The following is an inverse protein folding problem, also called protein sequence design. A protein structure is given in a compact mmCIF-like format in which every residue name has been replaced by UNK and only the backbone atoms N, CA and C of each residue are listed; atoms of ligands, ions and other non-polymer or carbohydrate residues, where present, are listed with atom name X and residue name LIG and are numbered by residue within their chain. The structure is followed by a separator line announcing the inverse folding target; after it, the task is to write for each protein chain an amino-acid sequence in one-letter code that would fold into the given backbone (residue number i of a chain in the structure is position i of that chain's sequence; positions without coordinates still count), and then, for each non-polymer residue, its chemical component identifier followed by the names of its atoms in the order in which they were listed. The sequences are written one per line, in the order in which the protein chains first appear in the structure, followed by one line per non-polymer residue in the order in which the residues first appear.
data_IF_393268269330
#
_entry.id   IF_393268269330
#
_cell.length_a   1.000
_cell.length_b   1.000
_cell.length_c   1.000
_cell.angle_alpha   90.00
_cell.angle_beta   90.00
_cell.angle_gamma   90.00
#
_symmetry.space_group_name_H-M   'P 1'
#
loop_
_entity.id
_entity.type
_entity.pdbx_description
1 polymer ?
#
# COMPACT_ATOMS: atom_id res chain seq x y z
N UNK A 1 2.52 1.85 19.07
CA UNK A 1 4.24 1.29 18.99
C UNK A 1 4.77 1.76 19.89
N UNK A 2 5.34 1.17 20.85
CA UNK A 2 6.53 1.53 21.74
C UNK A 2 8.27 1.54 20.70
N UNK A 3 8.07 0.77 19.46
CA UNK A 3 9.56 0.18 19.02
C UNK A 3 9.16 -0.10 17.25
N UNK A 4 9.96 0.64 16.58
CA UNK A 4 9.83 0.69 15.06
C UNK A 4 9.54 -0.58 14.73
N UNK A 5 9.13 -1.71 14.68
CA UNK A 5 8.67 -3.28 14.17
C UNK A 5 9.46 -3.06 12.80
N UNK A 6 9.86 -2.72 11.93
CA UNK A 6 10.08 -2.52 10.61
C UNK A 6 11.34 -3.39 10.50
N UNK A 7 11.45 -4.31 9.19
CA UNK A 7 13.00 -4.93 8.72
C UNK A 7 13.76 -3.87 8.62
N UNK A 8 13.20 -3.37 7.89
CA UNK A 8 13.97 -1.88 7.17
C UNK A 8 13.73 -0.33 7.65
N UNK A 9 14.86 -0.44 8.70
CA UNK A 9 14.52 0.82 9.73
C UNK A 9 15.56 2.04 8.75
N UNK A 10 14.46 3.33 9.24
CA UNK A 10 15.36 4.75 8.03
C UNK A 10 13.94 5.63 8.59
N UNK A 11 14.17 6.92 8.58
CA UNK A 11 13.65 7.79 9.14
C UNK A 11 12.36 8.04 7.34
N UNK A 12 12.78 7.97 6.34
CA UNK A 12 12.01 8.15 5.12
C UNK A 12 11.59 6.69 4.14
N UNK A 13 11.62 5.79 4.95
CA UNK A 13 11.36 4.02 5.01
C UNK A 13 10.11 4.29 5.02
N UNK A 14 8.75 3.39 4.65
CA UNK A 14 7.63 3.07 4.94
C UNK A 14 7.76 2.22 6.00
N UNK A 15 7.11 2.26 7.15
CA UNK A 15 6.82 1.07 8.26
C UNK A 15 6.24 -0.21 7.68
N UNK A 16 6.89 -1.25 8.01
CA UNK A 16 6.50 -2.76 7.60
C UNK A 16 6.66 -3.67 8.91
N UNK A 17 6.46 -4.91 8.61
CA UNK A 17 6.01 -5.78 9.57
C UNK A 17 5.24 -5.53 11.50
N UNK A 18 4.03 -4.64 10.23
CA UNK A 18 2.96 -4.25 11.22
C UNK A 18 1.58 -5.18 10.65
N UNK A 19 1.17 -5.46 11.89
CA UNK A 19 -0.38 -5.88 11.97
C UNK A 19 -1.27 -5.36 11.56
N UNK A 20 -2.40 -5.64 10.92
CA UNK A 20 -3.63 -4.58 11.05
C UNK A 20 -3.78 -4.46 12.39
N UNK A 21 -4.00 -4.81 13.25
CA UNK A 21 -4.28 -4.57 14.96
C UNK A 21 -3.08 -3.17 15.35
N UNK A 22 -2.09 -3.39 14.83
CA UNK A 22 -0.73 -2.29 14.98
C UNK A 22 -1.33 -1.42 14.25
N UNK A 23 -2.01 -1.16 13.10
CA UNK A 23 -1.83 0.27 12.35
C UNK A 23 -3.12 0.49 12.69
N UNK A 24 -4.05 0.21 13.19
CA UNK A 24 -5.58 0.34 14.18
C UNK A 24 -5.28 0.67 15.26
N UNK A 25 -4.29 0.54 16.19
CA UNK A 25 -3.41 0.84 17.75
C UNK A 25 -3.04 1.85 17.36
N UNK A 26 -2.19 2.54 16.30
CA UNK A 26 -1.38 3.78 16.27
C UNK A 26 -2.14 4.55 15.50
N UNK A 27 -3.29 4.52 14.64
CA UNK A 27 -4.54 5.07 14.07
C UNK A 27 -5.03 6.04 15.44
N UNK A 28 -5.72 5.37 16.28
CA UNK A 28 -6.12 5.62 17.61
C UNK A 28 -5.56 6.49 18.77
N UNK A 29 -4.33 6.21 18.51
CA UNK A 29 -3.34 6.75 19.22
C UNK A 29 -2.65 8.25 18.96
N UNK A 30 -2.92 8.04 17.88
CA UNK A 30 -2.37 9.84 16.75
C UNK A 30 -3.85 10.41 17.17
N UNK A 31 -4.90 9.83 16.96
CA UNK A 31 -6.12 10.78 16.94
C UNK A 31 -6.08 11.03 18.56
N UNK A 32 -6.02 10.45 19.71
CA UNK A 32 -5.61 11.08 20.93
C UNK A 32 -4.69 11.83 21.15
N UNK A 33 -3.89 12.37 20.39
CA UNK A 33 -2.42 12.64 20.42
C UNK A 33 -2.70 14.22 19.75
N UNK A 34 -3.59 13.89 18.50
CA UNK A 34 -3.61 15.46 17.60
C UNK A 34 -5.36 15.90 18.29
N UNK A 35 -5.67 15.19 18.78
CA UNK A 35 -6.91 15.70 19.45
C UNK A 35 -6.83 16.63 20.74
N UNK A 36 -5.77 16.00 21.31
CA UNK A 36 -4.82 16.88 22.43
C UNK A 36 -3.71 17.71 22.62
N UNK A 37 -3.77 18.05 21.09
CA UNK A 37 -3.05 19.13 20.81
C UNK A 37 -3.78 20.04 20.14
N UNK A 38 -5.05 19.95 20.05
CA UNK A 38 -5.81 20.93 19.45
C UNK A 38 -5.46 20.64 17.91
N UNK A 39 -5.21 19.82 17.10
CA UNK A 39 -4.50 20.08 15.38
C UNK A 39 -5.79 18.79 15.28
N UNK A 40 -6.41 18.11 15.74
CA UNK A 40 -7.65 17.63 14.93
C UNK A 40 -8.64 18.49 14.51
N UNK A 41 -9.29 18.00 13.32
CA UNK A 41 -10.75 18.66 13.45
C UNK A 41 -11.69 18.27 14.20
N UNK A 42 -13.09 19.18 14.43
CA UNK A 42 -13.61 18.19 15.19
C UNK A 42 -14.49 17.32 14.61
N UNK A 43 -14.72 16.43 15.28
CA UNK A 43 -15.76 14.69 14.93
C UNK A 43 -15.27 14.69 13.39
N UNK A 44 -13.60 14.45 13.62
CA UNK A 44 -12.44 13.18 12.53
C UNK A 44 -11.73 12.79 13.58
N UNK A 45 -11.52 11.70 12.88
CA UNK A 45 -10.77 10.56 13.22
C UNK A 45 -9.69 10.41 12.62
N UNK A 46 -8.12 9.92 12.85
CA UNK A 46 -7.35 9.25 12.10
C UNK A 46 -7.74 7.84 11.86
N UNK A 47 -8.00 6.76 10.89
CA UNK A 47 -8.24 5.47 10.05
C UNK A 47 -6.78 4.94 9.24
N UNK A 48 -7.35 3.62 8.76
CA UNK A 48 -7.12 3.12 7.65
C UNK A 48 -8.13 3.79 6.33
N UNK A 49 -7.74 3.65 5.15
CA UNK A 49 -8.73 3.65 4.44
C UNK A 49 -9.51 2.54 4.27
N UNK A 50 -10.52 2.88 3.49
CA UNK A 50 -11.58 1.76 3.61
C UNK A 50 -10.54 1.23 1.92
N UNK A 51 -11.18 0.00 1.47
CA UNK A 51 -10.64 -0.86 0.37
C UNK A 51 -11.07 0.45 -0.49
N UNK A 52 -12.40 1.06 -0.61
CA UNK A 52 -12.99 1.56 -1.64
C UNK A 52 -12.25 3.02 -2.18
N UNK A 53 -11.83 3.41 -0.77
CA UNK A 53 -11.09 4.81 -0.45
C UNK A 53 -10.07 4.66 -0.92
N UNK A 54 -9.23 3.38 -0.70
CA UNK A 54 -7.35 3.24 -1.27
C UNK A 54 -7.92 3.28 -2.97
N UNK A 55 -8.59 2.61 -3.64
CA UNK A 55 -8.45 2.19 -4.96
C UNK A 55 -9.04 3.70 -5.47
N UNK A 56 -9.94 4.40 -4.79
CA UNK A 56 -10.43 6.10 -5.44
C UNK A 56 -9.31 6.90 -6.09
N UNK A 57 -8.61 6.64 -4.06
CA UNK A 57 -7.69 8.00 -4.23
C UNK A 57 -6.17 7.42 -5.10
N UNK A 58 -6.44 5.95 -5.05
CA UNK A 58 -5.30 5.34 -5.98
C UNK A 58 -5.21 6.07 -7.34
N UNK A 59 -6.07 5.86 -8.01
CA UNK A 59 -7.22 5.92 -9.40
C UNK A 59 -6.76 7.45 -9.51
N UNK A 60 -6.76 8.59 -8.80
CA UNK A 60 -6.47 9.69 -9.32
C UNK A 60 -7.69 10.23 -10.33
N UNK A 61 -8.81 9.75 -10.66
CA UNK A 61 -9.34 9.98 -11.86
C UNK A 61 -9.06 9.09 -13.19
N UNK A 62 -8.01 8.11 -12.80
CA UNK A 62 -8.16 7.37 -14.28
C UNK A 62 -8.57 5.68 -13.60
N UNK A 63 -8.49 5.56 -14.97
CA UNK A 63 -9.55 4.42 -15.65
C UNK A 63 -8.48 3.22 -15.80
N UNK A 64 -7.32 3.67 -15.91
CA UNK A 64 -6.04 2.58 -16.53
C UNK A 64 -5.48 1.71 -15.12
N UNK A 65 -4.79 0.44 -15.54
CA UNK A 65 -4.28 -0.57 -14.42
C UNK A 65 -3.09 0.36 -13.38
N UNK A 66 -2.81 1.60 -13.97
CA UNK A 66 -2.04 2.48 -13.13
C UNK A 66 -1.92 3.97 -12.90
N UNK A 67 -2.19 4.54 -12.30
CA UNK A 67 -2.43 6.42 -11.48
C UNK A 67 -1.43 6.93 -12.52
N UNK A 68 -0.90 6.64 -13.75
CA UNK A 68 -0.20 7.57 -14.50
C UNK A 68 -1.20 7.46 -16.02
N UNK A 69 -2.07 6.85 -16.04
CA UNK A 69 -2.95 6.84 -17.41
C UNK A 69 -2.26 6.18 -18.51
N UNK A 70 -1.98 5.21 -17.50
CA UNK A 70 -0.74 3.77 -18.47
C UNK A 70 -1.36 2.25 -18.07
N UNK A 71 -1.54 1.48 -18.51
CA UNK A 71 -1.59 0.18 -17.94
C UNK A 71 -0.44 -0.87 -17.58
N UNK A 72 -0.37 -1.86 -16.99
CA UNK A 72 0.84 -2.85 -16.89
C UNK A 72 0.77 -3.20 -18.29
N UNK A 73 2.21 -3.04 -18.95
CA UNK A 73 2.20 -3.97 -19.95
C UNK A 73 3.93 -4.96 -19.47
N UNK A 74 3.14 -6.44 -19.71
CA UNK A 74 4.06 -7.23 -19.21
C UNK A 74 5.09 -7.33 -20.91
N UNK A 75 5.93 -7.18 -20.75
CA UNK A 75 6.83 -7.60 -22.23
C UNK A 75 7.08 -9.16 -21.95
N UNK A 76 7.83 -9.74 -22.33
CA UNK A 76 8.36 -11.43 -23.10
C UNK A 76 8.52 -12.01 -21.17
N UNK A 77 8.97 -11.40 -20.92
CA UNK A 77 9.80 -11.16 -19.17
C UNK A 77 8.53 -10.38 -18.06
N UNK A 78 7.36 -11.47 -17.57
CA UNK A 78 6.49 -10.43 -16.78
C UNK A 78 6.41 -9.85 -15.42
N UNK A 79 8.38 -10.06 -15.24
CA UNK A 79 8.60 -9.32 -14.47
C UNK A 79 9.16 -7.53 -14.56
N UNK A 80 9.07 -7.69 -16.06
CA UNK A 80 9.81 -5.72 -16.49
C UNK A 80 8.58 -4.94 -16.63
N UNK A 81 8.05 -3.93 -16.29
CA UNK A 81 7.10 -3.06 -16.38
C UNK A 81 7.62 -1.90 -16.86
N UNK A 82 8.34 -1.11 -18.01
CA UNK A 82 8.65 0.65 -17.85
C UNK A 82 7.28 1.45 -17.63
N UNK A 83 6.01 0.98 -17.74
CA UNK A 83 4.78 1.87 -17.05
C UNK A 83 4.80 1.65 -15.44
N UNK A 84 5.14 1.30 -14.67
CA UNK A 84 5.56 0.98 -13.24
C UNK A 84 6.36 1.58 -12.74
N UNK A 85 7.71 1.63 -13.17
CA UNK A 85 8.95 2.00 -13.13
C UNK A 85 8.54 3.39 -12.69
N UNK A 86 7.90 4.04 -13.47
CA UNK A 86 7.14 5.25 -12.99
C UNK A 86 7.07 5.81 -11.90
N UNK A 87 6.21 4.81 -11.42
CA UNK A 87 5.57 5.63 -9.95
C UNK A 87 5.46 4.29 -9.10
N UNK A 88 6.38 3.35 -9.25
CA UNK A 88 6.29 2.16 -8.06
C UNK A 88 7.37 1.59 -7.99
N UNK A 89 7.53 1.11 -6.36
CA UNK A 89 8.68 0.25 -6.61
C UNK A 89 8.51 -1.36 -6.27
N UNK A 90 8.59 -2.09 -6.97
CA UNK A 90 8.19 -3.55 -7.41
C UNK A 90 9.25 -4.68 -7.33
N UNK A 91 9.21 -5.65 -7.61
CA UNK A 91 10.37 -6.85 -7.77
C UNK A 91 11.58 -6.53 -8.35
N UNK A 92 11.15 -6.07 -9.89
CA UNK A 92 12.66 -5.48 -10.79
C UNK A 92 13.19 -3.98 -10.21
N UNK A 93 12.34 -3.35 -9.63
CA UNK A 93 13.22 -2.25 -8.89
C UNK A 93 13.63 -2.03 -8.03
N UNK A 94 12.62 -2.85 -7.53
CA UNK A 94 12.99 -2.81 -5.40
C UNK A 94 14.38 -3.35 -4.66
N UNK A 95 15.32 -3.16 -5.60
CA UNK A 95 16.40 -3.44 -4.81
C UNK A 95 17.64 -2.38 -4.37
N UNK A 96 18.48 -2.86 -3.56
CA UNK A 96 19.67 -2.03 -3.21
C UNK A 96 20.64 -1.61 -4.55
N UNK A 97 20.66 -3.04 -5.69
CA UNK A 97 21.76 -2.54 -6.47
C UNK A 97 21.31 -2.59 -7.91
N UNK A 98 22.12 -1.95 -9.11
CA UNK A 98 21.65 -1.64 -10.03
C UNK A 98 21.14 -2.83 -10.66
N UNK A 99 19.84 -2.49 -11.35
CA UNK A 99 19.21 -2.95 -12.16
C UNK A 99 19.51 -4.03 -13.03
N UNK A 100 21.13 -3.52 -13.90
CA UNK A 100 21.40 -4.12 -14.95
C UNK A 100 21.89 -5.19 -14.56
N UNK A 101 22.33 -5.53 -13.29
CA UNK A 101 23.14 -6.92 -12.50
C UNK A 101 22.18 -8.16 -12.12
N UNK A 102 20.48 -7.32 -12.55
CA UNK A 102 19.36 -8.51 -12.37
C UNK A 102 19.08 -9.11 -13.40
N UNK A 103 19.42 -8.66 -14.54
CA UNK A 103 19.27 -9.06 -15.84
C UNK A 103 19.28 -10.74 -16.21
N UNK A 104 20.27 -10.92 -15.78
CA UNK A 104 21.25 -11.94 -16.14
C UNK A 104 20.87 -12.64 -14.34
N UNK A 105 20.72 -13.28 -13.68
CA UNK A 105 20.24 -13.80 -12.83
C UNK A 105 18.57 -14.08 -12.57
N UNK A 106 18.21 -15.19 -12.85
CA UNK A 106 17.06 -15.91 -12.54
C UNK A 106 16.14 -15.53 -11.43
N UNK A 107 17.26 -15.27 -10.18
CA UNK A 107 16.82 -14.92 -9.08
C UNK A 107 17.98 -14.01 -8.66
N UNK A 108 17.90 -12.36 -8.26
CA UNK A 108 18.56 -11.74 -7.70
C UNK A 108 18.31 -12.66 -6.24
N UNK A 109 19.53 -12.07 -5.23
CA UNK A 109 19.22 -12.59 -3.89
C UNK A 109 18.19 -12.04 -3.37
N UNK A 110 16.99 -12.78 -2.71
CA UNK A 110 16.34 -12.10 -2.39
C UNK A 110 16.84 -10.95 -0.93
N UNK A 111 18.23 -11.32 -0.50
CA UNK A 111 19.05 -10.26 0.60
C UNK A 111 19.15 -8.65 0.15
N UNK A 112 18.91 -8.44 -1.16
CA UNK A 112 19.36 -7.21 -2.08
C UNK A 112 17.88 -6.56 -2.07
N UNK A 113 16.84 -7.09 -1.81
CA UNK A 113 15.27 -6.49 -1.96
C UNK A 113 15.16 -5.67 -0.66
N UNK A 114 14.55 -4.47 -0.63
CA UNK A 114 14.09 -4.13 0.38
C UNK A 114 12.95 -2.67 -0.26
N UNK A 115 12.52 -1.96 1.10
CA UNK A 115 11.79 -1.13 0.36
C UNK A 115 12.63 0.31 0.06
N UNK A 116 11.95 1.16 0.06
CA UNK A 116 12.74 2.44 -0.59
C UNK A 116 11.93 3.76 0.14
N UNK A 117 13.04 4.51 0.10
CA UNK A 117 12.78 5.98 0.57
C UNK A 117 11.22 6.34 0.33
N UNK A 118 10.26 6.94 0.87
CA UNK A 118 8.68 7.43 0.41
C UNK A 118 9.27 8.60 -0.64
N UNK A 119 8.08 8.76 -1.56
CA UNK A 119 8.50 9.89 -2.22
C UNK A 119 9.07 9.86 -3.58
N UNK A 120 9.62 9.37 -3.85
CA UNK A 120 10.52 9.12 -4.80
C UNK A 120 10.13 8.73 -6.17
N UNK A 121 9.06 7.67 -6.64
CA UNK A 121 8.29 7.89 -7.48
C UNK A 121 7.35 9.05 -8.24
N UNK A 122 6.68 9.16 -9.20
CA UNK A 122 5.90 9.97 -9.48
C UNK A 122 4.32 10.09 -8.66
N UNK A 123 3.86 10.96 -8.06
CA UNK A 123 3.02 10.64 -7.78
C UNK A 123 1.93 10.93 -8.24
N UNK A 124 0.37 10.46 -8.24
CA UNK A 124 -1.05 10.22 -8.50
C UNK A 124 -1.08 11.59 -8.96
N UNK A 125 -2.32 12.27 -9.67
CA UNK A 125 -3.16 13.45 -9.67
C UNK A 125 -3.41 14.04 -8.60
N UNK A 126 -3.40 13.49 -7.64
CA UNK A 126 -3.94 14.07 -6.11
C UNK A 126 -2.53 14.39 -5.18
N UNK A 127 -1.68 14.30 -5.71
CA UNK A 127 -0.35 14.40 -4.99
C UNK A 127 -0.21 13.10 -4.37
N UNK A 128 -0.90 12.02 -4.46
CA UNK A 128 -0.37 10.85 -3.41
C UNK A 128 0.80 10.09 -4.55
N UNK A 129 1.75 9.89 -3.56
CA UNK A 129 3.26 8.92 -3.19
C UNK A 129 2.87 7.26 -3.37
N UNK A 130 3.22 6.15 -4.30
CA UNK A 130 4.10 5.01 -3.79
C UNK A 130 2.69 4.28 -3.85
N UNK A 131 1.49 4.52 -4.45
CA UNK A 131 0.24 3.72 -4.81
C UNK A 131 0.58 2.55 -5.36
N UNK A 132 1.63 2.76 -6.13
CA UNK A 132 1.77 1.42 -6.57
C UNK A 132 3.55 0.44 -6.02
N UNK A 133 3.51 -0.53 -5.60
CA UNK A 133 4.44 -1.32 -4.85
C UNK A 133 5.31 -0.52 -3.86
N UNK A 134 6.46 -0.49 -3.13
CA UNK A 134 7.13 0.10 -2.40
C UNK A 134 6.45 -1.31 -1.28
N UNK A 135 5.70 -0.87 0.06
CA UNK A 135 4.57 -1.85 0.44
C UNK A 135 3.05 -1.51 0.16
N UNK A 136 2.50 -3.19 1.01
CA UNK A 136 1.27 -3.15 0.68
C UNK A 136 0.57 -2.55 1.70
N UNK A 137 -0.57 -1.95 1.64
CA UNK A 137 -0.74 -0.93 2.87
C UNK A 137 -2.69 -1.77 3.06
N UNK A 138 -2.67 -2.06 4.54
CA UNK A 138 -3.56 -2.22 5.14
C UNK A 138 -4.93 -1.43 5.05
N UNK A 139 -6.08 -2.01 4.95
CA UNK A 139 -7.58 -1.30 4.60
C UNK A 139 -8.27 -1.69 5.61
N UNK A 140 -8.96 -1.09 5.83
CA UNK A 140 -10.25 -0.97 6.95
C UNK A 140 -11.17 -2.49 6.93
N UNK A 141 -11.51 -2.74 5.31
CA UNK A 141 -12.21 -3.92 5.04
C UNK A 141 -11.55 -5.24 5.61
N UNK A 142 -12.61 -6.30 6.13
CA UNK A 142 -12.65 -7.30 5.86
C UNK A 142 -12.72 -7.84 4.67
N UNK A 143 -12.09 -9.28 4.37
CA UNK A 143 -11.88 -10.09 3.08
C UNK A 143 -13.45 -10.46 2.37
N UNK A 144 -13.54 -10.17 1.49
CA UNK A 144 -14.67 -10.75 0.89
C UNK A 144 -15.42 -10.45 -0.50
N UNK A 145 -16.17 -10.96 -0.98
CA UNK A 145 -16.68 -10.84 -2.43
C UNK A 145 -17.14 -9.39 -2.39
N UNK A 146 -16.72 -8.71 -3.97
CA UNK A 146 -17.34 -7.95 -4.41
C UNK A 146 -19.16 -7.80 -4.36
N UNK A 147 -19.68 -6.82 -4.23
CA UNK A 147 -21.09 -6.90 -4.24
C UNK A 147 -21.75 -6.75 -5.44
N UNK A 148 -22.73 -7.47 -6.15
CA UNK A 148 -23.34 -8.10 -7.27
C UNK A 148 -23.90 -6.80 -7.82
N UNK A 149 -24.22 -5.76 -6.75
CA UNK A 149 -24.81 -4.34 -7.48
C UNK A 149 -24.05 -3.03 -7.16
N UNK A 150 -24.26 -2.14 -7.58
CA UNK A 150 -24.11 -1.13 -7.28
C UNK A 150 -24.27 -0.69 -5.71
N UNK A 151 -23.18 -0.33 -5.48
CA UNK A 151 -22.99 0.77 -3.91
C UNK A 151 -22.64 1.68 -3.60
N UNK A 152 -23.03 2.42 -2.53
CA UNK A 152 -22.04 4.08 -2.19
C UNK A 152 -21.30 3.57 -0.81
N UNK A 153 -20.49 3.66 -0.96
CA UNK A 153 -19.22 3.63 0.28
C UNK A 153 -18.96 2.47 0.70
N UNK A 154 -18.43 1.50 0.07
CA UNK A 154 -18.48 0.58 0.63
C UNK A 154 -17.24 0.00 1.94
N UNK A 155 -17.32 -0.82 3.00
CA UNK A 155 -16.88 -1.52 3.78
C UNK A 155 -16.78 -2.47 3.82
N UNK A 156 -16.71 -3.18 2.54
CA UNK A 156 -16.45 -4.95 2.76
C UNK A 156 -17.77 -5.73 3.89
N UNK A 157 -17.48 -6.63 4.31
CA UNK A 157 -18.43 -7.37 5.15
C UNK A 157 -18.17 -7.16 6.05
N UNK A 158 -19.18 -7.70 7.21
CA UNK A 158 -19.06 -7.34 8.90
C UNK A 158 -17.96 -7.99 9.18
N UNK A 159 -17.75 -9.45 8.91
CA UNK A 159 -16.54 -10.12 9.84
C UNK A 159 -16.41 -11.03 8.42
N UNK A 160 -14.57 -11.61 8.48
CA UNK A 160 -13.84 -12.49 8.11
C UNK A 160 -12.50 -12.93 8.71
N UNK A 161 -12.11 -14.21 8.11
CA UNK A 161 -10.59 -14.28 9.24
C UNK A 161 -9.54 -13.33 8.54
N UNK A 162 -9.96 -12.43 7.12
CA UNK A 162 -8.95 -11.75 6.78
C UNK A 162 -9.11 -10.42 6.70
N UNK A 163 -8.14 -9.67 6.53
CA UNK A 163 -8.22 -8.08 6.04
C UNK A 163 -7.39 -7.73 4.82
N UNK A 164 -8.08 -6.49 3.97
CA UNK A 164 -7.73 -6.36 3.09
C UNK A 164 -6.29 -5.65 2.93
N UNK A 165 -5.51 -5.77 1.51
CA UNK A 165 -3.93 -4.76 1.93
C UNK A 165 -4.43 -4.65 0.47
N UNK A 166 -3.78 -3.55 -0.05
CA UNK A 166 -3.62 -3.08 -1.55
C UNK A 166 -2.33 -2.58 -2.27
N UNK A 167 -2.09 -2.15 -3.63
CA UNK A 167 -0.88 -1.43 -3.20
C UNK A 167 0.34 -2.41 -4.25
N UNK A 168 0.46 -3.54 -4.03
CA UNK A 168 1.47 -4.62 -4.20
C UNK A 168 2.93 -4.03 -3.36
N UNK A 169 3.95 -4.40 -3.36
CA UNK A 169 5.28 -4.42 -3.04
C UNK A 169 6.27 -4.57 -3.66
N UNK A 170 7.50 -3.87 -3.18
CA UNK A 170 8.87 -4.24 -3.41
C UNK A 170 9.20 -5.58 -3.65
N UNK A 171 8.28 -6.67 -3.18
CA UNK A 171 8.63 -8.21 -3.24
C UNK A 171 7.53 -8.47 -4.72
N UNK A 172 6.80 -7.90 -5.03
CA UNK A 172 5.41 -8.69 -5.97
C UNK A 172 6.10 -7.95 -7.26
N UNK A 173 5.93 -8.92 -8.48
CA UNK A 173 5.61 -8.40 -9.74
C UNK A 173 4.56 -7.46 -10.06
N UNK A 174 4.84 -6.57 -11.22
CA UNK A 174 4.12 -5.74 -11.82
C UNK A 174 2.25 -5.89 -11.88
N UNK A 175 2.02 -7.20 -12.60
CA UNK A 175 0.44 -7.56 -11.99
C UNK A 175 -0.23 -7.10 -10.47
N UNK A 176 0.66 -7.58 -9.52
CA UNK A 176 0.25 -7.36 -8.01
C UNK A 176 -0.02 -5.84 -8.14
N UNK A 177 0.59 -4.86 -8.34
CA UNK A 177 0.68 -3.28 -8.16
C UNK A 177 -0.21 -2.64 -8.84
N UNK A 178 -1.14 -3.39 -9.53
CA UNK A 178 -2.30 -2.29 -10.09
C UNK A 178 -3.27 -1.98 -8.82
N UNK A 179 -3.81 -0.84 -9.74
CA UNK A 179 -5.15 -0.41 -9.00
C UNK A 179 -5.84 -0.83 -8.01
N UNK A 180 -6.27 -2.09 -9.17
CA UNK A 180 -7.24 -3.06 -8.63
C UNK A 180 -7.21 -4.30 -8.06
N UNK A 181 -5.58 -4.41 -8.11
CA UNK A 181 -5.14 -5.77 -7.26
C UNK A 181 -5.31 -5.58 -5.81
N UNK A 182 -6.20 -6.71 -5.39
CA UNK A 182 -6.56 -7.19 -4.31
C UNK A 182 -5.20 -8.10 -3.53
N UNK A 183 -5.08 -8.08 -2.08
CA UNK A 183 -4.98 -8.76 -1.82
C UNK A 183 -5.19 -9.06 0.34
N UNK A 184 -4.64 -10.29 0.68
CA UNK A 184 -5.45 -10.10 1.83
C UNK A 184 -4.51 -10.82 3.05
N UNK A 185 -4.77 -10.47 4.32
CA UNK A 185 -4.19 -11.49 5.59
C UNK A 185 -4.62 -11.52 6.47
N UNK A 186 -3.93 -12.14 7.51
CA UNK A 186 -5.04 -12.12 8.98
C UNK A 186 -4.41 -10.74 9.57
N UNK A 187 -5.23 -10.51 10.66
CA UNK A 187 -5.07 -9.32 11.42
C UNK A 187 -4.28 -8.90 12.28
N UNK A 188 -3.92 -10.38 12.40
CA UNK A 188 -2.39 -10.24 13.13
C UNK A 188 -1.25 -11.10 12.63
N UNK A 189 -1.73 -10.96 11.32
CA UNK A 189 -0.13 -11.06 10.33
C UNK A 189 1.01 -9.81 10.47
N UNK A 190 2.11 -10.31 10.54
CA UNK A 190 3.20 -9.27 10.27
C UNK A 190 4.29 -9.46 9.20
N UNK A 191 4.26 -8.83 8.24
CA UNK A 191 5.22 -9.08 6.77
C UNK A 191 6.19 -8.27 6.46
N UNK A 192 6.97 -8.51 6.28
CA UNK A 192 8.28 -7.50 5.76
C UNK A 192 7.78 -6.25 4.53
N UNK A 193 6.81 -6.47 3.64
CA UNK A 193 6.09 -5.92 2.89
C UNK A 193 5.10 -5.96 2.52
N UNK A 194 4.32 -5.46 3.84
CA UNK A 194 2.85 -4.94 4.34
C UNK A 194 3.03 -3.86 5.81
N UNK A 195 2.67 -2.42 5.20
CA UNK A 195 2.66 -1.40 6.24
C UNK A 195 0.84 -0.84 6.05
N UNK A 196 1.17 0.46 5.85
CA UNK A 196 -0.14 0.91 5.91
C UNK A 196 0.06 2.65 6.07
N UNK A 197 -1.16 3.46 4.79
CA UNK A 197 -1.28 4.72 5.03
C UNK A 197 -2.45 4.83 6.31
N UNK A 198 -2.40 6.53 5.99
CA UNK A 198 -3.32 6.75 7.27
C UNK A 198 -4.54 7.73 6.60
N UNK A 199 -5.73 7.08 6.88
CA UNK A 199 -6.90 8.12 6.24
C UNK A 199 -7.24 9.47 7.56
N UNK A 200 -7.79 10.55 7.34
CA UNK A 200 -8.70 10.56 8.18
C UNK A 200 -10.36 11.59 7.99
N UNK A 201 -10.84 10.74 8.62
CA UNK A 201 -12.56 10.55 7.92
C UNK A 201 -13.35 11.30 9.36
N UNK A 202 -14.47 11.29 8.78
CA UNK A 202 -15.43 11.82 10.25
C UNK A 202 -15.86 10.66 11.28
N UNK A 203 -15.76 11.11 12.18
CA UNK A 203 -16.10 9.99 13.58
C UNK A 203 -17.45 9.73 13.00
N UNK A 204 -18.46 8.40 12.83
CA UNK A 204 -19.22 7.71 12.64
C UNK A 204 -20.50 7.36 13.62
#
# INVERSE_FOLDING_TARGET
MTKNPSQFVGDELPVDQVSWEDAMDFCKKLTAQEKAADRLPEGYEYTLPTEAQWEYACRAETTTSLNNGKNVTTVADERICDNLDEVGWYWMNGGKENWNARKDSAFGTLSALCTHPVGQKKPNNWGLYDMHGNVAEWCLDWAGEYPTSSVTDPVGPDASTERIHRGGSWFYGPRYCRSADRSTGKPAERTLNVGFRLALTPVK
#
